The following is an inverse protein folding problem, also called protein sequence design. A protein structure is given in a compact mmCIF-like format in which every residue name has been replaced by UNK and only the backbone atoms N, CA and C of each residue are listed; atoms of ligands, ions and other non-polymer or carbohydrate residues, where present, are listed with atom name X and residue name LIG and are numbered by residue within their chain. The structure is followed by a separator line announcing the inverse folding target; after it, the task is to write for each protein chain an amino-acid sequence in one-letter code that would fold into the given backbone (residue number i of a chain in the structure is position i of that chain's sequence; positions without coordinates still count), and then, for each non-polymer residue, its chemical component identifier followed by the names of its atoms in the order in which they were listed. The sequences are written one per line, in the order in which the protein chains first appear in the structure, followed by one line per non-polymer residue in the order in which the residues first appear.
data_IF_774564201620
#
_entry.id   IF_774564201620
#
_cell.length_a   1.000
_cell.length_b   1.000
_cell.length_c   1.000
_cell.angle_alpha   90.00
_cell.angle_beta   90.00
_cell.angle_gamma   90.00
#
_symmetry.space_group_name_H-M   'P 1'
#
loop_
_entity.id
_entity.type
_entity.pdbx_description
1 polymer ?
#
# COMPACT_ATOMS: atom_id res chain seq x y z
N UNK A 1 29.52 23.02 -46.64
CA UNK A 1 28.02 22.00 -46.54
C UNK A 1 27.60 22.11 -44.85
N UNK A 2 28.27 22.82 -43.69
CA UNK A 2 27.46 23.65 -42.85
C UNK A 2 27.66 22.77 -41.55
N UNK A 3 27.96 21.80 -41.60
CA UNK A 3 28.33 20.72 -40.56
C UNK A 3 29.78 20.65 -39.48
N UNK A 4 29.73 20.99 -38.36
CA UNK A 4 30.29 21.24 -37.38
C UNK A 4 31.84 20.15 -37.52
N UNK A 5 32.92 21.33 -37.49
CA UNK A 5 34.71 20.82 -37.34
C UNK A 5 34.65 19.33 -37.12
N UNK A 6 34.00 19.07 -35.72
CA UNK A 6 33.82 17.87 -35.02
C UNK A 6 33.61 16.39 -35.45
N UNK A 7 32.18 16.78 -35.74
CA UNK A 7 31.29 15.69 -36.60
C UNK A 7 31.92 15.24 -37.68
N UNK A 8 32.52 16.64 -38.95
CA UNK A 8 33.36 16.40 -40.03
C UNK A 8 34.58 15.47 -39.38
N UNK A 9 35.46 15.99 -38.82
CA UNK A 9 36.91 14.72 -37.97
C UNK A 9 35.87 13.55 -37.60
N UNK A 10 35.23 13.65 -36.81
CA UNK A 10 34.67 12.32 -36.19
C UNK A 10 34.57 11.14 -37.68
N UNK A 11 33.58 11.78 -38.79
CA UNK A 11 33.20 10.89 -40.18
C UNK A 11 34.09 10.63 -40.86
N UNK A 12 35.54 11.49 -40.92
CA UNK A 12 36.55 10.90 -41.75
C UNK A 12 37.27 9.63 -40.90
N UNK A 13 37.33 9.36 -39.27
CA UNK A 13 38.00 8.57 -38.62
C UNK A 13 37.00 6.90 -38.79
N UNK A 14 35.41 7.50 -38.81
CA UNK A 14 34.69 6.16 -38.69
C UNK A 14 34.58 5.74 -40.61
N UNK A 15 34.68 6.38 -41.52
CA UNK A 15 34.07 6.07 -42.54
C UNK A 15 35.64 6.10 -43.45
N UNK A 16 36.76 6.88 -43.47
CA UNK A 16 38.29 7.33 -43.92
C UNK A 16 38.01 8.62 -44.75
N UNK A 17 38.44 8.43 -46.12
CA UNK A 17 38.50 9.87 -46.56
C UNK A 17 37.76 10.20 -47.77
N UNK A 18 36.62 9.57 -47.65
CA UNK A 18 35.64 9.92 -48.74
C UNK A 18 34.25 10.68 -48.02
N UNK A 19 34.85 11.56 -49.09
CA UNK A 19 33.52 12.67 -48.79
C UNK A 19 31.93 12.40 -48.82
N UNK A 20 31.36 11.45 -49.43
CA UNK A 20 30.05 11.00 -49.90
C UNK A 20 29.67 10.18 -48.56
N UNK A 21 30.57 9.25 -48.45
CA UNK A 21 30.72 7.84 -47.43
C UNK A 21 30.73 9.13 -45.81
N UNK A 22 31.55 10.21 -45.39
CA UNK A 22 31.54 10.95 -44.58
C UNK A 22 30.18 12.02 -44.73
N UNK A 23 29.43 12.44 -45.45
CA UNK A 23 28.48 12.96 -45.31
C UNK A 23 27.05 12.30 -45.09
N UNK A 24 26.87 11.06 -45.52
CA UNK A 24 25.60 10.13 -44.77
C UNK A 24 26.19 9.51 -43.33
N UNK A 25 27.63 9.54 -43.17
CA UNK A 25 27.70 9.25 -41.79
C UNK A 25 27.36 10.15 -40.96
N UNK A 26 27.60 11.54 -41.14
CA UNK A 26 27.25 12.45 -40.25
C UNK A 26 25.85 12.76 -40.32
N UNK A 27 25.16 12.44 -41.24
CA UNK A 27 23.53 12.88 -41.80
C UNK A 27 22.98 12.16 -39.86
N UNK A 28 23.40 10.72 -40.34
CA UNK A 28 22.99 9.42 -39.47
C UNK A 28 23.15 10.00 -38.11
N UNK A 29 24.32 9.91 -37.86
CA UNK A 29 24.96 10.43 -36.30
C UNK A 29 24.48 11.48 -36.11
N UNK A 30 23.70 12.35 -36.41
CA UNK A 30 23.07 13.75 -35.80
C UNK A 30 22.03 13.11 -35.55
N UNK A 31 20.69 12.55 -36.61
CA UNK A 31 19.55 11.84 -36.32
C UNK A 31 19.44 11.21 -35.47
N UNK A 32 20.43 10.20 -35.22
CA UNK A 32 20.72 9.13 -33.78
C UNK A 32 20.97 9.90 -32.68
N UNK A 33 21.57 11.06 -32.84
CA UNK A 33 21.55 11.53 -31.16
C UNK A 33 20.49 12.67 -31.22
N UNK A 34 19.81 13.42 -31.91
CA UNK A 34 18.40 13.68 -31.91
C UNK A 34 17.22 12.72 -31.60
N UNK A 35 17.26 11.79 -32.07
CA UNK A 35 16.67 10.28 -31.73
C UNK A 35 16.48 10.04 -29.79
N UNK A 36 18.06 9.54 -29.65
CA UNK A 36 18.32 9.21 -28.19
C UNK A 36 18.14 10.63 -27.67
N UNK A 37 18.41 11.79 -27.56
CA UNK A 37 17.80 13.27 -26.94
C UNK A 37 16.29 13.25 -26.88
N UNK A 38 15.74 12.60 -27.56
CA UNK A 38 14.05 13.38 -28.12
C UNK A 38 13.53 11.72 -26.81
N UNK A 39 14.13 10.46 -27.48
CA UNK A 39 13.79 9.65 -26.15
C UNK A 39 13.56 9.89 -24.62
N UNK A 40 15.23 10.48 -24.60
CA UNK A 40 15.54 10.47 -23.08
C UNK A 40 14.02 11.68 -22.44
N UNK A 41 14.33 12.67 -23.28
CA UNK A 41 13.58 13.47 -22.62
C UNK A 41 11.95 13.48 -22.69
N UNK A 42 11.01 12.52 -23.39
CA UNK A 42 10.25 12.06 -23.80
C UNK A 42 10.14 11.01 -22.24
N UNK A 43 10.91 10.15 -22.30
CA UNK A 43 11.00 9.72 -20.77
C UNK A 43 10.53 10.07 -19.52
N UNK A 44 11.97 11.25 -19.70
CA UNK A 44 11.57 12.34 -18.31
C UNK A 44 10.10 13.08 -17.96
N UNK A 45 9.67 13.45 -19.20
CA UNK A 45 8.64 14.08 -19.13
C UNK A 45 7.53 12.78 -18.87
N UNK A 46 7.70 11.61 -19.32
CA UNK A 46 6.34 10.09 -18.49
C UNK A 46 6.78 10.47 -17.55
N UNK A 47 7.42 10.45 -16.81
CA UNK A 47 7.80 10.39 -15.36
C UNK A 47 7.18 11.52 -14.42
N UNK A 48 7.88 12.88 -14.78
CA UNK A 48 6.99 13.93 -13.97
C UNK A 48 5.38 13.67 -14.79
N UNK A 49 5.40 13.63 -15.25
CA UNK A 49 3.48 13.90 -15.96
C UNK A 49 2.94 12.55 -14.94
N UNK A 50 3.92 11.15 -14.56
CA UNK A 50 2.79 10.30 -13.31
C UNK A 50 3.00 11.00 -12.16
N UNK A 51 4.58 11.28 -11.54
CA UNK A 51 4.38 11.73 -10.80
C UNK A 51 3.33 13.10 -10.11
N UNK A 52 3.54 13.90 -11.32
CA UNK A 52 2.41 15.17 -11.19
C UNK A 52 0.81 14.53 -11.15
N UNK A 53 0.40 13.68 -11.67
CA UNK A 53 -1.12 12.99 -11.60
C UNK A 53 -1.36 12.81 -10.15
N UNK A 54 -0.60 11.33 -9.98
CA UNK A 54 0.11 10.73 -8.58
C UNK A 54 -0.62 11.79 -6.81
N UNK A 55 0.27 12.98 -7.75
CA UNK A 55 -0.01 13.83 -6.67
C UNK A 55 -1.11 14.50 -6.27
N UNK A 56 -1.54 15.17 -7.91
CA UNK A 56 -3.00 15.18 -7.49
C UNK A 56 -4.15 14.65 -7.47
N UNK A 57 -4.33 13.06 -7.46
CA UNK A 57 -4.95 12.38 -7.18
C UNK A 57 -4.88 12.28 -5.70
N UNK A 58 -4.02 12.07 -4.91
CA UNK A 58 -3.36 11.96 -3.54
C UNK A 58 -4.41 12.94 -3.32
N UNK A 59 -4.10 14.47 -3.96
CA UNK A 59 -4.64 15.48 -3.08
C UNK A 59 -6.31 15.49 -3.15
N UNK A 60 -7.16 14.99 -4.61
CA UNK A 60 -8.16 14.84 -4.65
C UNK A 60 -9.17 13.96 -3.32
N UNK A 61 -7.99 12.49 -3.60
CA UNK A 61 -8.20 12.16 -2.46
C UNK A 61 -8.68 12.55 -1.06
N UNK A 62 -7.42 13.18 -0.52
CA UNK A 62 -7.49 13.57 0.93
C UNK A 62 -8.43 14.79 0.80
N UNK A 63 -8.80 15.96 0.05
CA UNK A 63 -9.95 16.52 0.07
C UNK A 63 -11.47 16.06 0.08
N UNK A 64 -11.52 14.70 -0.58
CA UNK A 64 -12.67 13.64 -0.45
C UNK A 64 -12.80 13.34 1.03
N UNK A 65 -12.16 12.97 1.72
CA UNK A 65 -11.97 12.29 2.67
C UNK A 65 -12.26 13.27 4.05
N UNK A 66 -11.82 14.86 3.69
CA UNK A 66 -12.09 16.02 4.45
C UNK A 66 -12.99 16.28 4.46
N UNK A 67 -13.50 16.02 3.87
CA UNK A 67 -15.50 17.07 3.09
C UNK A 67 -16.54 15.48 3.19
N UNK A 68 -16.29 14.51 3.77
CA UNK A 68 -17.19 13.35 3.41
C UNK A 68 -17.78 13.47 5.34
N UNK A 69 -19.09 13.95 5.36
CA UNK A 69 -19.74 14.00 6.73
C UNK A 69 -19.70 12.65 7.06
N UNK A 70 -20.51 11.50 6.24
CA UNK A 70 -20.69 9.84 5.97
C UNK A 70 -19.09 9.21 5.86
N UNK A 71 -18.84 9.25 6.89
CA UNK A 71 -17.24 8.72 7.20
C UNK A 71 -17.43 7.19 6.70
N UNK A 72 -18.29 6.40 6.63
CA UNK A 72 -18.77 4.95 6.78
C UNK A 72 -19.06 4.75 4.83
N UNK A 73 -19.28 5.54 4.17
CA UNK A 73 -20.04 5.80 3.52
C UNK A 73 -18.85 5.61 2.06
N UNK A 74 -17.56 5.63 2.36
CA UNK A 74 -16.17 6.05 1.41
C UNK A 74 -15.51 4.59 1.90
N UNK A 75 -16.14 3.32 3.08
CA UNK A 75 -15.49 2.04 3.09
C UNK A 75 -16.33 1.29 3.26
N UNK A 76 -17.18 1.13 1.64
CA UNK A 76 -18.38 0.03 1.91
C UNK A 76 -17.78 -1.52 2.20
N UNK A 77 -16.83 -1.47 1.44
CA UNK A 77 -16.07 -3.39 1.72
C UNK A 77 -15.57 -3.40 2.73
N UNK A 78 -15.39 -2.48 4.13
CA UNK A 78 -14.92 -2.72 5.53
C UNK A 78 -15.21 -3.87 5.61
N UNK A 79 -14.63 -5.15 6.23
CA UNK A 79 -14.86 -5.33 7.08
C UNK A 79 -15.15 -5.21 8.62
N UNK A 80 -14.37 -4.23 9.34
CA UNK A 80 -14.52 -3.93 10.48
C UNK A 80 -16.22 -3.28 10.80
N UNK A 81 -16.29 -2.26 9.26
CA UNK A 81 -17.91 -2.40 9.63
C UNK A 81 -19.07 -3.10 8.97
N UNK A 82 -18.85 -4.35 8.47
CA UNK A 82 -19.39 -5.48 7.88
C UNK A 82 -20.16 -5.91 8.97
N UNK A 83 -21.79 -6.70 8.74
CA UNK A 83 -22.68 -6.87 10.08
C UNK A 83 -21.69 -8.03 10.62
N UNK A 84 -20.64 -8.70 10.46
CA UNK A 84 -19.81 -9.49 11.26
C UNK A 84 -18.99 -9.30 12.30
N UNK A 85 -18.84 -8.25 12.09
CA UNK A 85 -17.90 -7.12 12.63
C UNK A 85 -19.03 -6.92 14.24
N UNK A 86 -18.37 -7.56 15.34
CA UNK A 86 -19.24 -7.36 16.91
C UNK A 86 -19.16 -5.89 17.78
N UNK A 87 -18.07 -5.17 16.76
CA UNK A 87 -17.75 -3.49 17.46
C UNK A 87 -18.90 -2.49 17.16
N UNK A 88 -19.76 -2.47 17.75
CA UNK A 88 -20.83 -1.96 18.29
C UNK A 88 -21.00 -0.62 17.84
N UNK A 89 -20.05 -0.05 19.08
CA UNK A 89 -19.66 1.01 19.81
C UNK A 89 -18.95 1.45 18.66
N UNK A 90 -17.90 1.25 18.12
CA UNK A 90 -16.99 1.90 17.23
C UNK A 90 -17.99 1.83 15.69
N UNK A 91 -18.74 0.94 15.30
CA UNK A 91 -19.30 1.55 14.36
C UNK A 91 -20.27 2.50 14.00
N UNK A 92 -20.96 2.71 14.93
CA UNK A 92 -22.05 3.71 15.98
C UNK A 92 -21.00 5.08 15.59
N UNK A 93 -20.03 5.20 16.33
CA UNK A 93 -18.86 6.65 16.30
C UNK A 93 -18.24 6.27 15.21
N UNK A 94 -18.26 5.54 14.20
CA UNK A 94 -17.50 6.00 13.19
C UNK A 94 -18.53 6.49 11.78
N UNK A 95 -19.79 6.21 12.03
CA UNK A 95 -21.39 6.25 11.26
C UNK A 95 -21.56 8.13 11.54
N UNK A 96 -22.12 8.09 13.30
CA UNK A 96 -22.47 8.93 13.67
C UNK A 96 -21.48 10.60 13.84
N UNK A 97 -20.23 9.73 14.69
CA UNK A 97 -19.68 11.26 15.66
C UNK A 97 -18.10 11.33 14.66
N UNK A 98 -17.69 10.64 13.72
CA UNK A 98 -16.08 11.17 13.16
C UNK A 98 -16.68 12.43 12.39
N UNK A 99 -17.84 12.05 11.77
CA UNK A 99 -17.89 12.99 10.38
C UNK A 99 -17.82 14.50 11.18
N UNK A 100 -17.93 14.62 12.20
CA UNK A 100 -18.11 15.70 12.83
C UNK A 100 -16.85 16.71 13.63
N UNK A 101 -16.19 15.50 13.47
CA UNK A 101 -14.59 15.74 14.32
C UNK A 101 -13.52 16.46 13.05
N UNK A 102 -13.02 16.81 13.37
CA UNK A 102 -12.44 18.22 12.62
C UNK A 102 -11.40 17.03 11.49
N UNK A 103 -11.57 17.40 10.40
CA UNK A 103 -10.62 16.19 9.91
C UNK A 103 -9.20 16.42 9.40
N UNK A 104 -8.50 17.31 10.25
CA UNK A 104 -7.16 17.15 10.48
C UNK A 104 -6.69 16.61 11.57
N UNK A 105 -8.02 16.44 12.68
CA UNK A 105 -7.79 15.42 14.03
C UNK A 105 -6.55 14.49 13.85
N UNK A 106 -6.21 13.84 14.87
CA UNK A 106 -5.56 12.60 14.91
C UNK A 106 -6.38 11.53 14.63
N UNK A 107 -7.29 11.79 15.90
CA UNK A 107 -8.26 10.34 15.61
C UNK A 107 -8.71 10.20 13.98
N UNK A 108 -9.14 10.88 13.19
CA UNK A 108 -9.49 11.16 11.84
C UNK A 108 -8.43 10.67 11.15
N UNK A 109 -7.45 11.25 11.32
CA UNK A 109 -6.47 10.59 10.02
C UNK A 109 -6.05 9.66 10.37
N UNK A 110 -6.01 8.76 11.75
CA UNK A 110 -5.31 7.59 11.76
C UNK A 110 -6.56 6.35 11.79
N UNK A 111 -8.11 6.71 12.08
CA UNK A 111 -9.00 6.07 11.59
C UNK A 111 -9.10 5.74 9.92
N UNK A 112 -8.83 7.24 9.15
CA UNK A 112 -8.84 6.96 7.84
C UNK A 112 -8.12 6.14 6.93
N UNK A 113 -6.29 6.32 7.72
CA UNK A 113 -5.62 5.19 7.61
C UNK A 113 -5.66 4.25 7.92
N UNK A 114 -5.95 3.49 9.14
CA UNK A 114 -6.26 2.41 9.08
C UNK A 114 -7.48 1.71 8.13
N UNK A 115 -8.50 2.47 7.76
CA UNK A 115 -9.42 2.04 6.72
C UNK A 115 -8.88 1.67 5.16
N UNK A 116 -8.35 2.78 4.97
CA UNK A 116 -7.54 2.52 3.93
C UNK A 116 -6.21 1.12 3.80
N UNK A 117 -5.30 1.00 4.55
CA UNK A 117 -4.57 -0.27 5.42
C UNK A 117 -5.41 -1.63 5.02
N UNK A 118 -7.21 -1.58 5.02
CA UNK A 118 -7.87 -2.52 5.47
C UNK A 118 -8.19 -2.85 3.96
N UNK A 119 -8.72 -1.91 3.58
CA UNK A 119 -9.46 -1.69 2.09
C UNK A 119 -8.11 -2.46 1.02
N UNK A 120 -6.69 -2.14 1.47
CA UNK A 120 -5.83 -2.98 0.25
C UNK A 120 -5.53 -4.39 0.88
N UNK A 121 -5.78 -4.51 2.24
CA UNK A 121 -5.58 -5.86 2.52
C UNK A 121 -6.62 -6.46 1.97
N UNK A 122 -8.15 -6.07 2.10
CA UNK A 122 -8.82 -6.73 1.11
C UNK A 122 -8.59 -6.98 -0.16
N UNK A 123 -7.98 -5.75 -0.92
CA UNK A 123 -8.05 -6.25 -2.52
C UNK A 123 -6.65 -7.34 -2.88
N UNK A 124 -5.52 -7.58 -1.58
CA UNK A 124 -4.83 -8.51 -1.98
C UNK A 124 -4.83 -9.71 -1.77
N UNK A 125 -5.68 -9.87 -0.16
CA UNK A 125 -5.95 -11.32 0.47
C UNK A 125 -7.69 -11.40 0.59
N UNK A 126 -8.21 -10.91 0.43
CA UNK A 126 -9.73 -11.16 0.77
C UNK A 126 -10.08 -12.22 2.17
N UNK A 127 -11.04 -13.05 2.18
CA UNK A 127 -11.02 -13.58 3.29
C UNK A 127 -9.92 -13.81 4.22
N UNK A 128 -9.22 -14.25 3.51
CA UNK A 128 -7.61 -14.31 4.45
C UNK A 128 -7.25 -13.13 5.54
N UNK A 129 -7.51 -11.76 5.27
CA UNK A 129 -7.78 -11.10 6.11
C UNK A 129 -8.68 -10.70 6.67
N UNK A 130 -9.66 -11.13 6.49
CA UNK A 130 -11.03 -11.30 7.53
C UNK A 130 -11.45 -11.42 8.76
N UNK A 131 -10.48 -12.28 9.47
CA UNK A 131 -10.38 -12.79 11.08
C UNK A 131 -9.51 -11.71 11.60
N UNK A 132 -8.00 -11.23 10.82
CA UNK A 132 -7.57 -10.56 11.32
C UNK A 132 -8.07 -8.96 11.74
N UNK A 133 -9.02 -8.48 10.31
CA UNK A 133 -9.66 -7.57 10.69
C UNK A 133 -11.00 -6.98 11.78
N UNK A 134 -11.58 -8.19 11.70
CA UNK A 134 -12.36 -8.15 12.85
C UNK A 134 -12.04 -8.40 14.03
N UNK A 135 -10.59 -9.29 14.27
CA UNK A 135 -10.03 -8.85 15.67
C UNK A 135 -9.64 -7.51 16.06
N UNK A 136 -9.11 -6.57 14.80
CA UNK A 136 -8.59 -5.53 15.08
C UNK A 136 -9.29 -4.17 15.44
N UNK A 137 -10.77 -4.83 14.66
CA UNK A 137 -12.38 -4.08 15.27
C UNK A 137 -12.51 -4.29 16.90
N UNK A 138 -12.80 -5.38 17.03
CA UNK A 138 -12.66 -6.27 18.39
C UNK A 138 -11.89 -5.36 19.56
N UNK A 139 -10.54 -4.97 19.31
CA UNK A 139 -9.02 -4.51 19.97
C UNK A 139 -9.79 -3.24 19.87
N UNK A 140 -9.75 -2.64 19.30
CA UNK A 140 -10.58 -1.18 19.29
C UNK A 140 -11.74 -1.00 19.79
N UNK A 141 -12.86 -1.68 20.03
CA UNK A 141 -14.13 -1.46 20.46
C UNK A 141 -13.68 -1.98 22.73
N UNK A 142 -12.49 -2.76 22.58
CA UNK A 142 -12.65 -2.85 23.96
C UNK A 142 -11.51 -1.75 24.26
N UNK A 143 -11.14 -1.23 23.48
CA UNK A 143 -10.33 0.04 23.82
C UNK A 143 -11.11 1.52 24.38
N UNK A 144 -12.31 1.37 23.46
CA UNK A 144 -13.49 2.36 23.14
C UNK A 144 -13.82 2.20 24.57
N UNK A 145 -14.38 1.05 25.62
CA UNK A 145 -15.05 0.90 26.62
C UNK A 145 -14.36 2.11 27.75
N UNK A 146 -13.20 2.33 27.50
CA UNK A 146 -12.44 2.99 28.80
C UNK A 146 -12.62 4.50 29.37
N UNK A 147 -12.96 5.04 28.02
CA UNK A 147 -13.19 6.49 27.92
C UNK A 147 -13.95 6.91 27.47
N UNK A 148 -14.27 8.57 27.15
CA UNK A 148 -15.12 9.43 26.27
C UNK A 148 -14.10 9.25 25.11
N UNK A 149 -14.04 8.80 23.87
CA UNK A 149 -12.58 9.01 22.84
C UNK A 149 -13.23 10.30 21.84
N UNK A 150 -14.24 10.69 22.14
CA UNK A 150 -14.85 11.60 20.85
C UNK A 150 -14.30 13.73 22.00
N UNK A 151 -14.34 13.09 22.99
CA UNK A 151 -14.37 14.36 23.80
C UNK A 151 -12.38 14.41 24.33
N UNK A 152 -11.97 13.01 24.39
CA UNK A 152 -10.90 13.07 24.90
C UNK A 152 -9.81 12.85 23.33
N UNK A 153 -10.10 12.69 22.50
CA UNK A 153 -8.54 12.32 20.90
C UNK A 153 -8.83 13.00 19.90
N UNK A 154 -10.11 14.05 19.82
CA UNK A 154 -10.95 14.89 19.15
C UNK A 154 -10.06 15.83 19.11
N UNK A 155 -9.67 16.73 20.05
CA UNK A 155 -8.57 17.95 20.25
C UNK A 155 -7.65 17.59 20.13
N UNK A 156 -6.81 16.21 20.26
CA UNK A 156 -5.16 16.13 20.16
C UNK A 156 -4.86 16.26 18.60
N UNK A 157 -3.83 17.23 18.51
CA UNK A 157 -3.19 17.42 17.21
C UNK A 157 -2.04 16.28 17.30
N UNK A 158 -1.30 16.02 18.03
CA UNK A 158 -0.03 15.47 18.05
C UNK A 158 -0.16 13.64 18.80
N UNK A 159 0.43 12.93 18.04
CA UNK A 159 0.84 11.34 18.85
C UNK A 159 1.25 11.73 19.97
N UNK A 160 2.42 12.28 20.12
CA UNK A 160 3.50 12.35 20.73
C UNK A 160 3.13 12.67 22.32
N UNK A 161 1.67 13.52 22.49
CA UNK A 161 1.14 13.79 23.52
C UNK A 161 0.17 13.07 23.68
N UNK A 162 -0.26 12.32 23.08
CA UNK A 162 -1.69 11.46 23.44
C UNK A 162 -1.41 10.27 24.92
N UNK A 163 -2.31 10.44 25.70
CA UNK A 163 -2.21 9.68 26.68
C UNK A 163 -3.17 8.60 26.45
N UNK A 164 -4.06 8.98 25.42
CA UNK A 164 -5.57 8.13 25.11
C UNK A 164 -4.59 6.53 24.31
N UNK A 165 -5.61 5.54 25.36
CA UNK A 165 -5.17 3.95 25.37
C UNK A 165 -5.77 3.71 23.73
N UNK A 166 -6.87 3.95 23.39
CA UNK A 166 -7.57 3.64 21.72
C UNK A 166 -6.81 4.56 20.83
N UNK A 167 -6.03 5.71 21.02
CA UNK A 167 -5.20 6.25 20.01
C UNK A 167 -3.98 5.54 20.02
N UNK A 168 -3.40 4.90 21.00
CA UNK A 168 -2.22 4.27 21.18
C UNK A 168 -2.33 2.48 20.24
N UNK A 169 -3.26 2.18 20.71
CA UNK A 169 -3.81 1.11 20.22
C UNK A 169 -4.22 0.84 18.78
N UNK A 170 -4.91 2.01 17.82
CA UNK A 170 -5.02 2.51 16.94
C UNK A 170 -3.82 2.74 16.21
N UNK A 171 -2.89 3.51 16.15
CA UNK A 171 -1.39 3.37 15.74
C UNK A 171 -0.61 1.99 15.88
N UNK A 172 -0.83 1.17 16.81
CA UNK A 172 -0.28 -0.02 16.94
C UNK A 172 -0.66 -0.99 15.86
N UNK A 173 -2.09 -0.76 15.84
CA UNK A 173 -2.48 -1.75 14.91
C UNK A 173 -2.14 -1.21 13.26
N UNK A 174 -2.44 0.25 13.13
CA UNK A 174 -2.08 1.10 12.03
C UNK A 174 -0.18 0.45 11.57
N UNK A 175 0.67 0.48 12.39
CA UNK A 175 1.81 -0.20 12.52
C UNK A 175 1.89 -1.75 12.03
N UNK A 176 1.59 -2.19 12.57
CA UNK A 176 0.88 -3.99 12.56
C UNK A 176 1.02 -3.82 11.21
N UNK A 177 -0.15 -3.79 10.53
CA UNK A 177 -1.38 -4.07 9.33
C UNK A 177 -0.26 -3.40 8.64
N UNK A 178 0.53 -2.02 8.61
CA UNK A 178 1.02 -1.62 7.77
C UNK A 178 2.66 -2.49 7.24
N UNK A 179 2.73 -3.24 8.55
CA UNK A 179 4.48 -4.06 8.20
C UNK A 179 3.82 -4.77 7.76
N UNK A 180 2.48 -5.78 7.66
CA UNK A 180 2.04 -7.52 7.91
C UNK A 180 2.29 -6.98 5.76
N UNK A 181 1.47 -5.52 5.57
CA UNK A 181 1.10 -5.49 3.90
C UNK A 181 2.75 -5.35 3.17
N UNK A 182 3.65 -4.55 3.93
CA UNK A 182 4.61 -4.01 2.98
C UNK A 182 5.90 -4.25 4.00
N UNK A 183 6.22 -4.37 4.67
CA UNK A 183 7.62 -5.19 5.26
C UNK A 183 7.69 -6.67 4.99
N UNK A 184 7.99 -7.11 4.15
CA UNK A 184 8.94 -8.58 3.80
C UNK A 184 8.28 -9.62 5.18
N UNK A 185 6.88 -9.96 5.37
CA UNK A 185 6.42 -10.81 6.51
C UNK A 185 6.88 -12.17 6.06
N UNK A 186 6.84 -12.54 7.02
CA UNK A 186 6.63 -14.27 7.20
C UNK A 186 5.67 -14.68 6.65
N UNK A 187 5.49 -15.15 5.32
CA UNK A 187 4.31 -15.48 4.61
C UNK A 187 4.51 -16.88 4.06
N UNK A 188 3.16 -17.51 4.04
CA UNK A 188 2.91 -19.18 3.55
C UNK A 188 1.99 -18.77 2.18
N UNK A 189 2.60 -19.67 1.12
CA UNK A 189 1.50 -19.06 -0.17
C UNK A 189 1.43 -17.85 -0.42
N UNK A 190 2.27 -16.92 0.15
CA UNK A 190 2.06 -15.21 -0.09
C UNK A 190 1.23 -14.75 0.21
N UNK A 191 0.40 -15.48 1.43
CA UNK A 191 -0.32 -14.58 2.17
C UNK A 191 0.34 -14.26 3.81
N UNK A 192 0.30 -13.36 4.58
CA UNK A 192 1.14 -13.12 6.02
C UNK A 192 0.61 -14.02 6.68
N UNK A 193 1.82 -14.35 7.32
CA UNK A 193 1.41 -15.52 9.08
C UNK A 193 0.18 -14.73 9.74
N UNK A 194 0.62 -13.38 9.65
CA UNK A 194 -0.46 -12.79 11.06
C UNK A 194 -2.04 -12.95 10.71
N UNK A 195 -2.42 -12.57 9.13
CA UNK A 195 -3.26 -13.41 8.86
C UNK A 195 -4.33 -14.79 8.88
N UNK A 196 -3.26 -16.08 8.72
CA UNK A 196 -3.54 -16.98 8.99
C UNK A 196 -3.95 -17.97 10.21
N UNK A 197 -3.23 -17.06 11.01
CA UNK A 197 -2.87 -17.04 13.28
C UNK A 197 -3.90 -16.49 12.92
N UNK A 198 -4.78 -15.54 12.49
CA UNK A 198 -5.98 -14.92 12.98
C UNK A 198 -7.38 -16.01 12.88
N UNK A 199 -6.96 -16.71 11.58
CA UNK A 199 -7.92 -17.48 11.47
C UNK A 199 -8.13 -18.91 12.19
N UNK A 200 -9.17 -19.39 13.34
CA UNK A 200 -8.92 -20.21 13.71
C UNK A 200 -9.39 -21.54 12.83
N UNK A 201 -10.31 -21.53 11.83
CA UNK A 201 -10.46 -22.10 10.98
C UNK A 201 -9.67 -22.67 10.27
N UNK A 202 -8.60 -21.83 9.29
CA UNK A 202 -7.85 -22.01 8.54
C UNK A 202 -6.02 -21.89 9.57
N UNK A 203 -6.05 -22.26 10.16
CA UNK A 203 -4.84 -22.88 11.27
C UNK A 203 -4.86 -24.20 10.91
N UNK A 204 -3.83 -24.65 9.38
CA UNK A 204 -3.62 -25.49 9.16
C UNK A 204 -2.89 -26.47 10.27
N UNK A 205 -3.47 -27.82 10.80
CA UNK A 205 -3.34 -28.48 12.26
C UNK A 205 -2.03 -29.49 10.72
N UNK A 206 -0.92 -29.56 11.07
CA UNK A 206 -0.03 -30.35 10.10
C UNK A 206 -0.36 -31.83 10.77
N UNK A 207 -1.80 -32.07 11.71
CA UNK A 207 -2.38 -33.39 11.78
C UNK A 207 -3.43 -33.89 10.97
N UNK A 208 -4.00 -33.15 10.02
CA UNK A 208 -5.24 -33.32 9.03
C UNK A 208 -4.60 -33.10 7.60
N UNK A 209 -3.89 -33.01 7.30
CA UNK A 209 -2.82 -33.78 6.35
C UNK A 209 -3.17 -35.21 5.86
N UNK A 210 -3.76 -35.66 5.16
CA UNK A 210 -3.63 -37.12 5.55
C UNK A 210 -2.64 -37.82 4.61
N UNK A 211 -1.78 -37.39 5.18
CA UNK A 211 0.02 -38.57 4.11
C UNK A 211 0.02 -38.81 5.69
N UNK A 212 -0.57 -40.82 5.71
CA UNK A 212 0.01 -41.56 5.90
C UNK A 212 1.53 -41.47 5.67
N UNK A 213 2.07 -41.21 7.12
CA UNK A 213 3.34 -41.77 7.05
C UNK A 213 3.56 -43.32 6.45
N UNK A 214 3.83 -43.76 5.50
CA UNK A 214 4.06 -45.57 5.99
C UNK A 214 5.62 -45.14 6.34
N UNK A 215 5.86 -45.62 7.33
CA UNK A 215 7.11 -45.50 7.97
C UNK A 215 7.50 -47.71 7.07
N UNK A 216 7.60 -47.24 5.99
CA UNK A 216 8.43 -48.99 5.77
C UNK A 216 9.31 -49.83 6.70
N UNK A 217 9.08 -50.32 7.44
CA UNK A 217 9.57 -51.27 8.11
C UNK A 217 10.66 -52.44 6.97
N UNK A 218 11.87 -51.33 7.18
CA UNK A 218 13.21 -52.24 7.13
C UNK A 218 13.04 -53.25 8.25
N UNK A 219 12.39 -54.17 7.97
CA UNK A 219 12.91 -55.69 8.72
C UNK A 219 12.42 -56.51 7.31
N UNK A 220 14.15 -56.81 6.64
CA UNK A 220 14.85 -57.45 7.08
C UNK A 220 14.60 -58.89 6.45
N UNK A 221 15.47 -59.34 5.61
CA UNK A 221 15.78 -60.59 5.65
C UNK A 221 17.50 -60.85 4.77
N UNK A 222 18.30 -61.06 5.12
CA UNK A 222 19.57 -62.14 4.70
C UNK A 222 18.86 -63.33 3.69
#
# INVERSE_FOLDING_TARGET
MGFAREDANASVLACGDNPDKCMVWIVSHLEEKQFLSDLNQASIESELSKRAEEKELKAQEHETMKKAKAFTALFTTSYMLSADSSAIKLKAMLSDAIGDVDPDSLLRVALTKLLKLEAQAIKWYKESSKCYLLQVAERLEASFGAHDVLQCCSKISNAATSSCAFVATLHDEERHLSKALFDMPENHGGVPIVFLKADKDMQFSLDDDGFEVVELDLTGDD
#
